data_IF_115633713322
#
_entry.id   IF_115633713322
#
_cell.length_a   1.000
_cell.length_b   1.000
_cell.length_c   1.000
_cell.angle_alpha   90.00
_cell.angle_beta   90.00
_cell.angle_gamma   90.00
#
_symmetry.space_group_name_H-M   'P 1'
#
loop_
_entity.id
_entity.type
_entity.pdbx_description
1 polymer ?
#
# COMPACT_ATOMS: atom_id res chain seq x y z
N UNK A 1 -35.45 8.03 24.74
CA UNK A 1 -34.03 7.11 24.82
C UNK A 1 -32.96 7.68 24.65
N UNK A 2 -32.10 8.37 25.72
CA UNK A 2 -31.02 8.84 26.23
C UNK A 2 -29.99 7.15 25.57
N UNK A 3 -28.77 7.34 24.75
CA UNK A 3 -27.92 6.59 23.96
C UNK A 3 -27.16 6.99 24.84
N UNK A 4 -26.67 6.11 25.73
CA UNK A 4 -25.19 6.06 26.77
C UNK A 4 -24.08 6.30 25.83
N UNK A 5 -23.20 7.11 25.86
CA UNK A 5 -21.88 7.21 25.52
C UNK A 5 -21.14 6.51 26.04
N UNK A 6 -19.63 6.19 25.09
CA UNK A 6 -18.77 5.42 25.71
C UNK A 6 -17.25 6.11 25.54
N UNK A 7 -16.50 6.74 25.83
CA UNK A 7 -15.29 6.97 25.69
C UNK A 7 -14.49 6.14 24.93
N UNK A 8 -13.42 6.66 23.94
CA UNK A 8 -12.92 5.75 23.18
C UNK A 8 -12.04 4.93 23.98
N UNK A 9 -11.09 5.14 25.02
CA UNK A 9 -10.40 4.59 25.63
C UNK A 9 -11.07 3.70 26.27
N UNK A 10 -12.03 4.10 27.24
CA UNK A 10 -12.81 2.75 27.37
C UNK A 10 -13.05 1.57 27.22
N UNK A 11 -14.12 1.90 25.82
CA UNK A 11 -13.71 0.97 24.53
C UNK A 11 -12.90 0.20 24.59
N UNK A 12 -11.77 0.21 24.18
CA UNK A 12 -10.02 -0.28 24.48
C UNK A 12 -9.54 -1.08 25.31
N UNK A 13 -9.63 -0.40 26.22
CA UNK A 13 -9.83 -1.06 27.30
C UNK A 13 -10.55 -2.16 27.81
N UNK A 14 -12.12 -2.59 27.67
CA UNK A 14 -12.40 -3.56 27.34
C UNK A 14 -12.71 -4.51 26.36
N UNK A 15 -12.45 -3.94 25.38
CA UNK A 15 -11.93 -5.05 23.73
C UNK A 15 -10.69 -5.52 24.36
N UNK A 16 -9.84 -5.16 24.82
CA UNK A 16 -8.48 -5.37 25.34
C UNK A 16 -8.55 -6.32 26.20
N UNK A 17 -9.43 -6.32 27.39
CA UNK A 17 -9.60 -7.40 28.44
C UNK A 17 -10.34 -8.42 28.11
N UNK A 18 -11.40 -8.34 27.12
CA UNK A 18 -12.46 -9.41 26.38
C UNK A 18 -11.08 -10.18 25.21
N UNK A 19 -10.26 -9.55 25.16
CA UNK A 19 -9.15 -10.84 23.97
C UNK A 19 -7.95 -11.36 24.99
N UNK A 20 -7.90 -10.77 26.01
CA UNK A 20 -7.17 -11.82 26.91
C UNK A 20 -7.98 -12.75 27.71
N UNK A 21 -8.95 -12.00 28.06
CA UNK A 21 -9.81 -13.16 28.64
C UNK A 21 -10.31 -14.14 27.73
N UNK A 22 -10.75 -13.99 26.64
CA UNK A 22 -11.69 -15.20 25.73
C UNK A 22 -12.41 -15.24 26.21
N UNK A 23 -13.12 -14.42 26.89
CA UNK A 23 -14.77 -14.52 27.56
C UNK A 23 -15.29 -13.02 27.04
N UNK A 24 -15.99 -12.40 26.58
CA UNK A 24 -16.35 -10.96 26.24
C UNK A 24 -18.01 -10.89 26.78
N UNK A 25 -18.26 -12.16 26.91
CA UNK A 25 -19.75 -12.50 27.14
C UNK A 25 -19.76 -11.82 29.24
N UNK A 26 -18.82 -12.66 29.92
CA UNK A 26 -18.26 -12.27 31.15
C UNK A 26 -17.69 -10.89 31.11
N UNK A 27 -16.60 -10.35 30.95
CA UNK A 27 -15.88 -8.97 30.60
C UNK A 27 -17.42 -7.87 30.30
N UNK A 28 -18.30 -8.16 29.41
CA UNK A 28 -19.38 -6.65 29.27
C UNK A 28 -20.04 -7.01 30.35
N UNK A 29 -20.43 -8.18 31.27
CA UNK A 29 -21.29 -8.17 32.30
C UNK A 29 -20.10 -7.52 33.67
N UNK A 30 -19.09 -7.60 33.69
CA UNK A 30 -18.47 -6.64 35.02
C UNK A 30 -18.00 -5.28 34.59
N UNK A 31 -18.24 -4.94 33.28
CA UNK A 31 -18.70 -3.04 32.72
C UNK A 31 -19.53 -3.01 32.77
N UNK A 32 -20.98 -3.70 33.30
CA UNK A 32 -22.01 -3.42 33.07
C UNK A 32 -22.85 -2.90 31.31
N UNK A 33 -21.98 -3.48 30.57
CA UNK A 33 -21.87 -3.57 29.12
C UNK A 33 -22.95 -4.61 28.70
N UNK A 34 -23.97 -4.12 27.47
CA UNK A 34 -24.75 -5.45 26.67
C UNK A 34 -23.47 -6.12 25.95
N UNK A 35 -22.85 -7.59 26.53
CA UNK A 35 -22.39 -8.31 25.27
C UNK A 35 -22.39 -8.09 23.93
N UNK A 36 -23.46 -8.16 23.17
CA UNK A 36 -23.98 -7.55 22.09
C UNK A 36 -23.24 -6.21 21.55
N UNK A 37 -22.94 -5.21 22.17
CA UNK A 37 -22.21 -4.06 22.19
C UNK A 37 -20.39 -4.37 22.10
N UNK A 38 -19.73 -5.13 22.71
CA UNK A 38 -18.74 -5.73 23.01
C UNK A 38 -18.51 -6.50 22.04
N UNK A 39 -19.19 -7.31 21.30
CA UNK A 39 -19.11 -8.03 20.20
C UNK A 39 -18.94 -7.47 18.82
N UNK A 40 -19.79 -6.14 18.93
CA UNK A 40 -19.94 -5.22 17.51
C UNK A 40 -18.53 -3.99 17.96
N UNK A 41 -18.48 -3.36 18.90
CA UNK A 41 -16.79 -2.94 19.29
C UNK A 41 -15.89 -4.03 19.06
N UNK A 42 -15.55 -5.39 19.14
CA UNK A 42 -14.41 -6.62 18.68
C UNK A 42 -14.32 -6.61 17.05
N UNK A 43 -15.57 -6.48 16.52
CA UNK A 43 -15.79 -6.78 14.97
C UNK A 43 -15.11 -5.31 14.15
N UNK A 44 -15.73 -3.97 14.94
CA UNK A 44 -15.26 -3.01 14.59
C UNK A 44 -13.71 -2.49 14.88
N UNK A 45 -13.13 -2.85 15.84
CA UNK A 45 -11.42 -2.96 16.23
C UNK A 45 -10.85 -3.45 15.12
N UNK A 46 -11.47 -5.02 14.76
CA UNK A 46 -10.26 -5.96 13.99
C UNK A 46 -10.46 -5.24 12.19
N UNK A 47 -11.63 -5.03 11.93
CA UNK A 47 -11.69 -4.17 10.92
C UNK A 47 -11.34 -2.79 10.96
N UNK A 48 -10.73 -1.80 12.23
CA UNK A 48 -10.44 -0.62 12.41
C UNK A 48 -8.66 -0.45 11.99
N UNK A 49 -8.24 -1.52 12.02
CA UNK A 49 -6.69 -1.46 11.97
C UNK A 49 -6.51 -1.23 10.56
N UNK A 50 -6.88 -0.69 9.65
CA UNK A 50 -6.79 -0.28 8.56
C UNK A 50 -7.18 1.14 8.93
N UNK A 51 -7.76 1.87 10.00
CA UNK A 51 -8.16 2.79 10.43
C UNK A 51 -7.69 3.90 11.71
N UNK A 52 -6.74 2.96 12.64
CA UNK A 52 -5.52 3.23 13.49
C UNK A 52 -4.57 3.68 12.83
N UNK A 53 -4.69 4.35 11.73
CA UNK A 53 -3.54 5.32 10.94
C UNK A 53 -4.35 6.42 11.40
N UNK A 54 -3.94 7.43 12.76
CA UNK A 54 -4.25 8.51 13.24
C UNK A 54 -4.46 9.88 11.60
N UNK A 55 -5.60 10.29 11.79
CA UNK A 55 -6.34 11.29 10.94
C UNK A 55 -5.20 12.17 10.92
N UNK A 56 -3.43 12.38 11.46
CA UNK A 56 -2.16 13.08 11.50
C UNK A 56 -1.59 12.72 10.40
N UNK A 57 -1.77 10.96 10.79
CA UNK A 57 -1.03 10.34 9.31
C UNK A 57 -1.72 10.43 8.15
N UNK A 58 -3.17 11.14 7.60
CA UNK A 58 -3.73 11.32 7.04
C UNK A 58 -3.04 12.64 5.98
N UNK A 59 -2.67 13.61 6.76
CA UNK A 59 -1.90 14.71 6.88
C UNK A 59 -0.69 14.15 5.84
N UNK A 60 -0.41 13.33 4.32
CA UNK A 60 0.72 13.26 3.78
C UNK A 60 0.55 14.89 3.26
N UNK A 61 1.63 15.80 3.54
CA UNK A 61 1.78 16.90 3.18
C UNK A 61 1.78 16.42 1.46
N UNK A 62 0.87 17.11 0.67
CA UNK A 62 1.12 16.56 -0.90
C UNK A 62 2.39 17.02 -0.99
N UNK A 63 3.71 16.47 -1.39
CA UNK A 63 4.98 16.57 -1.36
C UNK A 63 4.77 17.26 -2.69
N UNK A 64 5.20 18.65 -2.38
CA UNK A 64 5.29 19.85 -2.88
C UNK A 64 7.24 19.66 -3.39
N UNK A 65 7.97 19.39 -4.16
CA UNK A 65 9.33 19.46 -4.21
C UNK A 65 9.61 20.57 -4.44
N UNK A 66 10.60 21.29 -3.92
CA UNK A 66 11.37 22.58 -3.95
C UNK A 66 11.81 22.47 -5.43
N UNK A 67 11.66 23.93 -5.71
CA UNK A 67 12.51 24.17 -7.49
C UNK A 67 13.44 23.70 -7.45
N UNK A 68 14.37 23.74 -6.85
CA UNK A 68 15.70 23.17 -6.92
C UNK A 68 15.88 21.53 -7.13
N UNK A 69 14.60 20.98 -6.18
CA UNK A 69 14.73 19.57 -6.40
C UNK A 69 13.75 18.62 -7.52
N UNK A 70 12.84 20.01 -8.23
CA UNK A 70 12.13 20.10 -8.83
C UNK A 70 13.15 19.55 -10.66
N UNK A 71 14.50 21.12 -10.48
CA UNK A 71 15.60 20.40 -11.61
C UNK A 71 16.39 19.47 -11.35
N UNK A 72 16.26 19.06 -10.39
CA UNK A 72 17.15 17.76 -10.25
C UNK A 72 16.60 16.35 -10.52
N UNK A 73 15.61 16.54 -10.42
CA UNK A 73 14.34 15.38 -10.90
C UNK A 73 14.40 15.14 -12.61
N UNK A 74 14.45 16.71 -13.19
CA UNK A 74 13.95 16.83 -13.75
C UNK A 74 15.36 16.65 -15.53
N UNK A 75 16.53 16.48 -14.71
CA UNK A 75 17.75 16.28 -14.70
C UNK A 75 17.99 15.25 -15.19
N UNK A 76 17.58 13.71 -14.12
CA UNK A 76 17.38 12.86 -13.86
C UNK A 76 16.98 12.19 -15.24
N UNK A 77 15.32 12.59 -15.25
CA UNK A 77 14.51 12.30 -15.91
C UNK A 77 14.92 12.56 -17.46
N UNK A 78 15.66 13.24 -17.98
CA UNK A 78 16.48 13.73 -19.16
C UNK A 78 17.47 12.74 -19.55
N UNK A 79 18.70 12.21 -18.24
CA UNK A 79 19.35 11.29 -18.72
C UNK A 79 19.06 10.20 -19.13
N UNK A 80 17.87 9.54 -17.93
CA UNK A 80 17.46 8.34 -18.06
C UNK A 80 16.89 8.14 -19.22
N UNK A 81 15.99 9.07 -19.90
CA UNK A 81 15.03 9.36 -21.35
C UNK A 81 16.21 8.89 -22.59
N UNK A 82 17.11 9.66 -22.21
CA UNK A 82 18.51 9.31 -23.26
C UNK A 82 18.72 8.32 -23.26
N UNK A 83 19.41 7.48 -22.17
CA UNK A 83 20.03 6.24 -22.21
C UNK A 83 19.13 4.90 -22.41
N UNK A 84 17.74 5.29 -22.26
CA UNK A 84 16.91 4.33 -22.79
C UNK A 84 16.58 4.43 -24.38
N UNK A 85 16.63 5.92 -24.98
CA UNK A 85 16.87 5.55 -26.26
C UNK A 85 17.85 4.98 -26.60
N UNK A 86 19.09 5.17 -26.11
CA UNK A 86 20.25 4.57 -26.34
C UNK A 86 20.19 2.89 -26.85
N UNK A 87 19.31 2.61 -25.48
CA UNK A 87 19.55 0.89 -25.69
C UNK A 87 18.49 0.53 -26.25
N UNK A 88 17.28 1.23 -26.98
CA UNK A 88 16.58 0.91 -28.08
C UNK A 88 16.81 1.05 -29.43
N UNK A 89 17.40 1.59 -29.35
CA UNK A 89 18.45 1.93 -30.60
C UNK A 89 19.54 0.58 -30.82
N UNK A 90 20.08 0.56 -30.27
CA UNK A 90 21.06 -0.74 -29.90
C UNK A 90 19.95 -1.97 -30.04
N UNK A 91 18.95 -2.19 -29.77
CA UNK A 91 18.36 -3.54 -29.31
C UNK A 91 17.49 -3.72 -31.00
N UNK A 92 17.58 -2.38 -31.18
CA UNK A 92 16.76 -2.54 -32.79
C UNK A 92 17.53 -2.41 -34.20
N UNK A 93 18.75 -2.14 -33.93
CA UNK A 93 20.05 -2.50 -34.47
C UNK A 93 20.27 -4.01 -34.34
N UNK A 94 20.46 -4.31 -33.53
CA UNK A 94 20.81 -6.16 -33.03
C UNK A 94 19.53 -6.68 -34.20
N UNK A 95 18.46 -6.11 -33.74
CA UNK A 95 17.33 -7.36 -34.23
C UNK A 95 17.46 -7.00 -35.65
N UNK A 96 17.72 -6.15 -36.61
CA UNK A 96 18.03 -6.00 -37.52
C UNK A 96 19.02 -6.59 -38.43
N UNK A 97 19.88 -6.71 -37.85
CA UNK A 97 21.03 -7.81 -38.19
C UNK A 97 20.87 -9.02 -37.73
N UNK A 98 20.20 -9.64 -36.89
CA UNK A 98 19.98 -11.11 -37.17
C UNK A 98 18.34 -10.88 -37.90
N UNK A 99 17.61 -10.32 -38.70
CA UNK A 99 16.99 -10.53 -39.62
C UNK A 99 17.91 -10.38 -40.54
N UNK A 100 18.89 -10.08 -40.61
CA UNK A 100 19.95 -9.92 -42.22
C UNK A 100 20.94 -11.37 -42.17
N UNK A 101 21.27 -12.35 -41.32
CA UNK A 101 21.77 -13.57 -41.13
C UNK A 101 21.40 -14.17 -42.62
N UNK A 102 22.29 -13.68 -43.10
CA UNK A 102 22.53 -14.78 -44.85
C UNK A 102 21.80 -15.41 -45.44
N UNK A 103 21.95 -15.06 -46.74
CA UNK A 103 21.07 -15.50 -47.75
C UNK A 103 21.90 -16.81 -48.73
N UNK A 104 23.09 -17.38 -48.19
CA UNK A 104 23.77 -17.97 -48.77
C UNK A 104 24.37 -19.64 -48.38
N UNK A 105 23.20 -20.14 -47.54
CA UNK A 105 22.81 -21.44 -47.94
C UNK A 105 23.15 -22.15 -49.39
N UNK A 106 23.79 -22.57 -49.59
CA UNK A 106 23.41 -23.61 -50.87
C UNK A 106 22.78 -24.44 -50.64
N UNK A 107 21.38 -24.37 -51.31
CA UNK A 107 20.33 -25.27 -51.55
C UNK A 107 20.35 -26.45 -52.67
N UNK A 108 21.58 -26.97 -53.01
CA UNK A 108 21.64 -28.06 -54.08
C UNK A 108 23.33 -29.00 -53.40
N UNK A 109 23.03 -29.82 -52.92
CA UNK A 109 24.14 -30.79 -52.97
C UNK A 109 23.44 -31.82 -54.62
N UNK A 110 24.58 -32.01 -54.93
CA UNK A 110 24.72 -32.83 -56.59
C UNK A 110 24.82 -33.98 -55.82
#
# INVERSE_FOLDING_TARGET
>A
MQRRRFTIEFKQQVIHEAKEVGNAAQVARRHNINPKILYRWMEQAEHTDWKATNSSAKAVSAYVPSPQEFRTLEGENKQLKELLGEKDLEIAVLRDLLKKQNPAYRTRLK
#
